data_IF_830013494272
#
_entry.id   IF_830013494272
#
_cell.length_a   1.000
_cell.length_b   1.000
_cell.length_c   1.000
_cell.angle_alpha   90.00
_cell.angle_beta   90.00
_cell.angle_gamma   90.00
#
_symmetry.space_group_name_H-M   'P 1'
#
loop_
_entity.id
_entity.type
_entity.pdbx_description
1 polymer ?
#
# COMPACT_ATOMS: atom_id res chain seq x y z
N UNK A 1 -13.97 9.48 4.61
CA UNK A 1 -12.81 10.45 3.99
C UNK A 1 -12.88 10.10 2.36
N UNK A 2 -12.20 10.62 1.71
CA UNK A 2 -12.91 10.24 0.20
C UNK A 2 -11.30 9.84 -0.37
N UNK A 3 -11.49 9.05 -1.57
CA UNK A 3 -10.33 8.33 -1.89
C UNK A 3 -9.47 9.35 -2.12
N UNK A 4 -9.40 10.44 -2.62
CA UNK A 4 -8.46 11.30 -3.05
C UNK A 4 -7.35 11.75 -2.01
N UNK A 5 -7.95 11.92 -0.92
CA UNK A 5 -7.47 12.21 0.54
C UNK A 5 -6.93 11.23 1.04
N UNK A 6 -7.33 9.66 1.01
CA UNK A 6 -6.75 9.03 1.26
C UNK A 6 -5.52 8.23 0.81
N UNK A 7 -6.07 8.80 -0.94
CA UNK A 7 -4.11 8.12 -1.67
C UNK A 7 -3.15 9.06 -1.60
N UNK A 8 -3.69 10.26 -0.88
CA UNK A 8 -2.44 11.23 -0.99
C UNK A 8 -1.76 11.14 0.80
N UNK A 9 -2.59 10.37 1.39
CA UNK A 9 -2.11 9.68 3.01
C UNK A 9 -1.10 8.68 2.73
N UNK A 10 -1.56 7.94 1.92
CA UNK A 10 -0.83 6.40 1.30
C UNK A 10 0.36 6.85 0.71
N UNK A 11 0.44 8.09 -0.11
CA UNK A 11 1.39 8.69 -1.02
C UNK A 11 2.63 8.96 -0.43
N UNK A 12 2.58 9.64 0.83
CA UNK A 12 3.29 10.40 1.72
C UNK A 12 3.73 8.95 2.63
N UNK A 13 2.89 8.28 3.32
CA UNK A 13 3.47 7.23 3.69
C UNK A 13 4.81 6.75 3.31
N UNK A 14 4.26 6.17 2.31
CA UNK A 14 4.83 5.72 1.18
C UNK A 14 5.96 5.59 1.01
N UNK A 15 6.18 6.89 0.59
CA UNK A 15 7.49 7.60 0.17
C UNK A 15 8.41 8.20 1.44
N UNK A 16 8.05 8.74 2.63
CA UNK A 16 8.48 9.26 3.31
C UNK A 16 8.97 8.02 4.59
N UNK A 17 8.16 6.74 4.64
CA UNK A 17 8.52 5.82 5.57
C UNK A 17 8.56 4.29 4.91
N UNK A 18 8.32 3.90 3.81
CA UNK A 18 8.64 2.86 3.38
C UNK A 18 9.72 2.69 2.39
N UNK A 19 9.81 3.50 1.44
CA UNK A 19 10.46 3.91 0.43
C UNK A 19 11.90 3.88 0.62
N UNK A 20 12.02 4.72 1.76
CA UNK A 20 13.79 4.64 2.50
C UNK A 20 14.10 3.27 3.51
N UNK A 21 13.59 2.78 3.93
CA UNK A 21 13.60 1.46 4.35
C UNK A 21 13.59 0.37 3.69
N UNK A 22 13.25 0.34 2.34
CA UNK A 22 13.54 -0.62 1.24
C UNK A 22 14.34 -0.45 0.50
N UNK A 23 14.72 1.15 -0.17
CA UNK A 23 15.79 1.39 -0.66
C UNK A 23 15.65 0.74 -2.27
N UNK A 24 14.23 1.23 -2.77
CA UNK A 24 14.27 1.26 -4.22
C UNK A 24 13.00 1.61 -4.21
N UNK A 25 12.95 2.66 -5.71
CA UNK A 25 11.96 3.02 -5.94
C UNK A 25 10.52 2.68 -6.19
N UNK A 26 9.70 3.27 -5.13
CA UNK A 26 8.18 2.25 -5.18
C UNK A 26 7.03 2.84 -5.87
N UNK A 27 5.90 2.61 -5.88
CA UNK A 27 4.77 2.69 -6.61
C UNK A 27 3.46 1.98 -6.16
N UNK A 28 2.21 2.62 -6.47
CA UNK A 28 1.26 1.65 -6.25
C UNK A 28 0.70 1.04 -7.73
N UNK A 29 0.72 -0.21 -7.42
CA UNK A 29 0.27 -1.24 -8.73
C UNK A 29 -1.53 -1.44 -8.34
N UNK A 30 -1.92 -1.07 -7.24
CA UNK A 30 -3.41 -1.30 -7.51
C UNK A 30 -4.12 -0.53 -6.44
N UNK A 31 -5.48 -0.70 -6.37
CA UNK A 31 -6.10 -0.08 -5.46
C UNK A 31 -7.63 -0.67 -4.97
N UNK A 32 -8.15 -0.60 -4.09
CA UNK A 32 -9.21 -1.41 -3.53
C UNK A 32 -9.95 -0.75 -2.87
N UNK A 33 -11.49 -0.62 -2.38
CA UNK A 33 -12.33 0.40 -1.36
C UNK A 33 -12.89 -1.13 -0.86
N UNK A 34 -12.36 -1.40 0.49
CA UNK A 34 -13.84 -1.58 1.40
C UNK A 34 -15.36 -0.91 2.25
N UNK A 35 -15.28 -1.37 2.86
CA UNK A 35 -16.32 -1.01 3.77
C UNK A 35 -15.76 0.00 5.20
N UNK A 36 -14.08 -0.54 5.63
CA UNK A 36 -13.74 0.48 6.47
C UNK A 36 -12.48 1.36 5.72
N UNK A 37 -12.05 0.82 4.63
CA UNK A 37 -10.62 1.31 4.38
C UNK A 37 -10.59 1.27 2.95
N UNK A 38 -9.59 2.52 2.36
CA UNK A 38 -8.60 2.33 1.37
C UNK A 38 -7.80 1.53 1.27
N UNK A 39 -7.35 0.76 0.10
CA UNK A 39 -6.45 -0.21 -0.04
C UNK A 39 -5.85 0.04 -0.67
N UNK A 40 -4.38 0.36 -0.80
CA UNK A 40 -3.14 0.72 -1.64
C UNK A 40 -2.03 -0.62 -1.65
N UNK A 41 -2.09 -1.26 -2.80
CA UNK A 41 -0.61 -1.89 -3.36
C UNK A 41 0.32 -1.77 -3.48
N UNK A 42 1.24 -1.66 -3.34
CA UNK A 42 2.54 -1.31 -3.48
C UNK A 42 3.49 -2.06 -3.91
N UNK A 43 4.24 -1.60 -4.66
CA UNK A 43 5.59 -2.89 -5.04
C UNK A 43 6.38 -1.90 -5.68
N UNK A 44 7.91 -2.55 -6.00
CA UNK A 44 9.10 -1.71 -6.64
C UNK A 44 8.20 -1.11 -8.56
N UNK A 45 8.92 0.26 -9.38
CA UNK A 45 8.49 0.38 -10.25
C UNK A 45 8.32 -0.41 -11.23
N UNK A 46 9.57 -0.88 -11.21
CA UNK A 46 10.21 -1.82 -11.84
C UNK A 46 9.24 -3.36 -12.18
N UNK A 47 8.80 -3.65 -10.66
CA UNK A 47 7.97 -4.84 -10.63
C UNK A 47 6.60 -4.60 -11.28
N UNK A 48 5.95 -3.12 -10.96
CA UNK A 48 4.90 -2.46 -11.16
C UNK A 48 4.31 -2.55 -13.26
N UNK A 49 5.72 -2.03 -13.89
CA UNK A 49 6.04 -1.54 -15.38
C UNK A 49 6.72 -3.28 -16.11
N UNK A 50 7.03 -3.93 -15.11
CA UNK A 50 7.26 -5.29 -16.41
C UNK A 50 6.74 -6.47 -15.89
N UNK A 51 6.92 -6.90 -14.92
CA UNK A 51 5.99 -7.61 -14.26
C UNK A 51 7.37 -8.65 -13.39
N UNK A 52 8.80 -8.32 -14.15
CA UNK A 52 9.68 -9.29 -13.67
C UNK A 52 10.04 -9.36 -12.00
N UNK A 53 9.74 -10.19 -11.67
CA UNK A 53 9.65 -11.25 -10.13
C UNK A 53 10.88 -10.74 -9.08
N UNK A 54 11.93 -10.49 -10.25
CA UNK A 54 13.60 -10.47 -8.89
C UNK A 54 13.48 -8.96 -8.86
N UNK A 55 12.22 -7.89 -9.53
CA UNK A 55 12.19 -6.78 -8.58
C UNK A 55 10.92 -6.53 -7.54
N UNK A 56 9.97 -7.79 -7.14
CA UNK A 56 9.39 -8.04 -6.64
C UNK A 56 9.66 -7.77 -5.29
N UNK A 57 9.02 -6.90 -4.12
CA UNK A 57 9.27 -7.39 -2.61
C UNK A 57 8.36 -8.81 -2.49
N UNK A 58 8.65 -9.10 -1.41
CA UNK A 58 8.27 -9.90 -0.75
C UNK A 58 7.80 -9.64 0.77
N UNK A 59 6.95 -10.23 1.06
CA UNK A 59 6.35 -9.83 2.81
C UNK A 59 6.03 -8.75 2.99
N UNK A 60 5.85 -7.58 2.20
CA UNK A 60 5.03 -6.35 2.53
C UNK A 60 3.00 -7.06 2.22
N UNK A 61 2.31 -6.05 3.22
CA UNK A 61 1.25 -5.88 2.92
C UNK A 61 0.73 -4.60 2.30
N UNK A 62 -0.55 -4.61 1.67
CA UNK A 62 -1.14 -2.99 1.52
C UNK A 62 -0.72 -2.20 2.47
N UNK A 63 -0.88 -0.82 2.02
CA UNK A 63 -1.39 0.50 2.72
C UNK A 63 -3.14 0.18 3.29
N UNK A 64 -3.56 0.10 4.30
CA UNK A 64 -4.66 0.82 4.35
C UNK A 64 -4.91 1.86 4.92
N UNK A 65 -6.10 2.57 4.57
CA UNK A 65 -6.31 4.21 5.20
C UNK A 65 -7.86 3.97 5.85
N UNK A 66 -7.54 4.11 6.44
CA UNK A 66 -9.12 4.10 7.42
C UNK A 66 -10.32 5.10 7.11
N UNK A 67 -11.37 4.93 6.86
CA UNK A 67 -12.45 5.93 5.92
C UNK A 67 -12.52 7.27 7.18
N UNK A 68 -12.85 6.76 8.45
CA UNK A 68 -12.89 7.79 9.48
C UNK A 68 -12.61 8.76 10.13
N UNK A 69 -11.15 8.35 10.62
CA UNK A 69 -9.84 9.09 10.88
C UNK A 69 -8.82 9.29 10.06
N UNK A 70 -8.66 8.38 9.01
CA UNK A 70 -7.40 8.17 8.10
C UNK A 70 -6.13 7.73 8.78
N UNK A 71 -6.30 7.08 10.16
CA UNK A 71 -5.39 6.32 10.50
C UNK A 71 -4.75 5.30 9.46
N UNK A 72 -3.44 5.13 9.20
CA UNK A 72 -2.41 4.09 8.22
C UNK A 72 -2.34 3.11 9.40
N UNK A 73 -2.37 2.05 8.52
CA UNK A 73 -1.89 0.78 9.00
C UNK A 73 -1.40 -0.12 7.94
N UNK A 74 -0.03 -0.64 7.86
CA UNK A 74 0.30 -1.86 7.17
C UNK A 74 -0.47 -3.16 7.20
N UNK A 75 -1.10 -3.88 6.32
CA UNK A 75 -1.94 -5.15 6.60
C UNK A 75 -0.49 -6.45 6.82
N UNK A 76 -0.95 -7.17 7.07
CA UNK A 76 -0.36 -8.57 7.34
C UNK A 76 -0.17 -9.52 6.81
N UNK A 77 1.29 -9.60 6.04
CA UNK A 77 1.28 -10.89 5.17
C UNK A 77 0.31 -11.97 5.59
N UNK A 78 1.18 -12.10 6.63
CA UNK A 78 0.14 -13.71 7.35
C UNK A 78 -1.03 -14.11 7.46
N UNK A 79 -1.78 -13.20 7.58
CA UNK A 79 -3.38 -13.13 8.11
C UNK A 79 -4.39 -12.74 6.45
N UNK A 80 -5.11 -13.31 6.07
CA UNK A 80 -5.96 -12.74 5.14
C UNK A 80 -6.34 -11.37 5.54
N UNK A 81 -6.29 -10.71 3.91
CA UNK A 81 -6.87 -9.56 3.99
C UNK A 81 -8.41 -9.08 4.47
N UNK A 82 -8.94 -10.13 4.09
CA UNK A 82 -10.28 -9.84 4.91
C UNK A 82 -10.58 -9.62 5.95
N UNK A 83 -9.44 -10.50 6.93
CA UNK A 83 -9.38 -10.36 8.09
C UNK A 83 -9.19 -9.33 8.86
N UNK A 84 -8.33 -8.28 8.30
CA UNK A 84 -7.71 -6.66 8.90
C UNK A 84 -9.04 -5.85 8.42
N UNK A 85 -9.87 -5.81 7.62
CA UNK A 85 -10.53 -5.00 6.92
C UNK A 85 -12.02 -4.71 7.94
#
# INVERSE_FOLDING_TARGET
MDQVQAKQLAERFLFDEIQPEVGYPLTFCGEEESLRYWIFYYNTVQFCETGEIGFALAGNGPILVAKDDGVITTARTDIPLEGQL
#
